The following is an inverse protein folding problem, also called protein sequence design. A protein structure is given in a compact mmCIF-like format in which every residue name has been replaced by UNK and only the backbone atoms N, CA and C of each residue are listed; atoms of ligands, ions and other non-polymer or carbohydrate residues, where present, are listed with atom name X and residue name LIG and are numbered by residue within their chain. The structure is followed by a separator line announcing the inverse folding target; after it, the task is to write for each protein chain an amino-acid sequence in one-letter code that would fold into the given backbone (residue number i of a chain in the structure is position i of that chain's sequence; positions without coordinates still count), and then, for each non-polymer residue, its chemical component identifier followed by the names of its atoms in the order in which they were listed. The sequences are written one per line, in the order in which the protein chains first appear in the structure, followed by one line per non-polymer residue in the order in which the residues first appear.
data_IF_451246934187
#
_entry.id   IF_451246934187
#
_cell.length_a   1.000
_cell.length_b   1.000
_cell.length_c   1.000
_cell.angle_alpha   90.00
_cell.angle_beta   90.00
_cell.angle_gamma   90.00
#
_symmetry.space_group_name_H-M   'P 1'
#
loop_
_entity.id
_entity.type
_entity.pdbx_description
1 polymer ?
#
# COMPACT_ATOMS: atom_id res chain seq x y z
N UNK A 1 39.29 53.57 38.93
CA UNK A 1 38.38 54.05 37.99
C UNK A 1 37.54 52.93 37.40
N UNK A 2 37.48 52.30 37.82
CA UNK A 2 35.70 52.89 37.15
C UNK A 2 35.47 51.96 36.23
N UNK A 3 34.44 50.87 36.07
CA UNK A 3 33.54 50.61 35.34
C UNK A 3 33.77 50.38 33.16
N UNK A 4 33.40 49.16 33.17
CA UNK A 4 32.35 48.17 32.84
C UNK A 4 32.09 47.54 31.48
N UNK A 5 32.15 46.26 31.52
CA UNK A 5 31.14 45.28 30.74
C UNK A 5 30.77 46.08 28.72
N UNK A 6 31.10 44.94 27.70
CA UNK A 6 30.24 43.69 27.73
C UNK A 6 30.20 42.46 26.84
N UNK A 7 29.54 41.50 27.55
CA UNK A 7 29.63 40.28 26.83
C UNK A 7 28.62 40.55 25.69
N UNK A 8 28.61 39.77 24.34
CA UNK A 8 27.83 39.17 23.17
C UNK A 8 28.03 38.34 22.67
N UNK A 9 28.22 36.98 23.47
CA UNK A 9 28.07 35.75 22.58
C UNK A 9 27.46 35.95 21.67
N UNK A 10 26.83 35.80 20.39
CA UNK A 10 25.68 35.39 19.64
C UNK A 10 25.20 33.88 19.50
N UNK A 11 24.51 33.75 20.33
CA UNK A 11 23.93 32.42 20.43
C UNK A 11 23.40 32.10 19.35
N UNK A 12 24.06 31.07 18.67
CA UNK A 12 22.71 30.06 17.66
C UNK A 12 22.54 29.54 18.14
N UNK A 13 21.10 30.07 18.07
CA UNK A 13 19.63 29.65 18.75
C UNK A 13 19.27 28.69 17.62
N UNK A 14 20.15 26.88 17.85
CA UNK A 14 19.82 25.58 17.52
C UNK A 14 18.21 25.35 18.39
N UNK A 15 17.03 26.31 17.75
CA UNK A 15 16.09 25.62 17.83
C UNK A 15 15.97 24.05 17.72
N UNK A 16 16.51 23.21 18.65
CA UNK A 16 16.18 22.55 19.38
C UNK A 16 14.21 22.41 19.67
N UNK A 17 13.77 22.12 18.23
CA UNK A 17 11.98 22.41 18.01
C UNK A 17 12.08 21.08 19.42
N UNK A 18 11.66 21.38 20.47
CA UNK A 18 11.13 20.29 20.97
C UNK A 18 9.73 20.05 20.50
N UNK A 19 10.26 18.81 19.65
CA UNK A 19 9.02 17.98 19.12
C UNK A 19 8.78 17.41 20.87
N UNK A 20 7.56 17.85 21.14
CA UNK A 20 6.63 17.39 21.90
C UNK A 20 6.58 15.78 21.11
N UNK A 21 6.80 14.67 21.84
CA UNK A 21 6.97 13.09 21.23
C UNK A 21 6.01 13.25 20.50
N UNK A 22 5.42 13.23 19.98
CA UNK A 22 3.94 12.81 19.39
C UNK A 22 3.92 10.99 19.14
N UNK A 23 2.92 11.11 20.18
CA UNK A 23 2.61 9.57 20.72
C UNK A 23 2.58 8.28 19.49
N UNK A 24 1.64 8.97 18.22
CA UNK A 24 1.68 8.09 16.81
C UNK A 24 2.98 8.03 16.03
N UNK A 25 3.41 6.85 16.00
CA UNK A 25 3.89 6.72 14.64
C UNK A 25 3.66 6.59 13.34
N UNK A 26 2.20 7.30 13.25
CA UNK A 26 0.98 7.78 12.08
C UNK A 26 1.32 9.31 11.45
N UNK A 27 1.53 9.62 9.96
CA UNK A 27 1.18 10.49 10.01
C UNK A 27 2.30 11.36 9.79
N UNK A 28 3.66 11.15 10.31
CA UNK A 28 4.84 11.88 10.35
C UNK A 28 5.41 12.04 9.21
N UNK A 29 5.28 11.53 7.87
CA UNK A 29 5.49 11.05 6.75
C UNK A 29 5.36 12.37 6.28
N UNK A 30 6.04 13.03 5.38
CA UNK A 30 4.87 14.03 3.75
C UNK A 30 5.38 13.16 2.73
N UNK A 31 4.16 12.45 2.82
CA UNK A 31 4.08 12.04 1.42
C UNK A 31 4.01 12.65 -0.13
N UNK A 32 3.87 13.81 -0.05
CA UNK A 32 3.65 15.08 -1.38
C UNK A 32 5.13 15.51 -1.37
N UNK A 33 6.13 15.89 0.04
CA UNK A 33 7.31 16.47 -0.84
C UNK A 33 7.86 14.89 -1.16
N UNK A 34 7.79 13.82 -0.27
CA UNK A 34 8.49 12.63 -1.22
C UNK A 34 8.00 12.37 -2.77
N UNK A 35 7.14 12.52 -3.01
CA UNK A 35 6.24 12.67 -4.43
C UNK A 35 6.60 13.64 -5.32
N UNK A 36 6.54 14.96 -4.57
CA UNK A 36 7.42 15.91 -5.59
C UNK A 36 8.95 15.90 -5.65
N UNK A 37 9.70 14.76 -5.10
CA UNK A 37 10.92 14.60 -5.21
C UNK A 37 11.24 13.47 -6.66
N UNK A 38 10.12 12.74 -6.79
CA UNK A 38 10.43 11.73 -8.10
C UNK A 38 11.18 12.25 -9.01
N UNK A 39 12.17 11.77 -9.70
CA UNK A 39 12.39 12.54 -11.29
C UNK A 39 11.24 12.62 -11.98
N UNK A 40 11.25 13.70 -12.61
CA UNK A 40 10.64 14.13 -13.95
C UNK A 40 10.84 13.35 -15.25
N UNK A 41 8.96 12.29 -16.03
CA UNK A 41 9.74 11.68 -16.65
C UNK A 41 9.31 12.29 -17.83
N UNK A 42 10.80 12.62 -18.57
CA UNK A 42 10.75 13.67 -20.23
C UNK A 42 9.37 13.35 -21.31
N UNK A 43 9.14 14.07 -21.91
CA UNK A 43 8.33 14.32 -22.78
C UNK A 43 8.91 13.54 -24.16
N UNK A 44 10.07 13.61 -24.88
CA UNK A 44 10.35 12.88 -26.01
C UNK A 44 11.95 12.46 -25.41
N UNK A 45 12.65 11.59 -26.66
CA UNK A 45 13.32 11.04 -26.30
C UNK A 45 14.63 12.19 -26.22
N UNK A 46 14.67 13.32 -27.39
CA UNK A 46 15.68 14.46 -27.08
C UNK A 46 15.91 15.13 -25.53
N UNK A 47 14.92 15.53 -24.84
CA UNK A 47 14.82 16.17 -23.66
C UNK A 47 15.64 15.05 -22.66
N UNK A 48 14.75 13.36 -22.58
CA UNK A 48 15.50 12.78 -22.08
C UNK A 48 17.13 12.10 -21.98
N UNK A 49 17.28 12.24 -23.48
CA UNK A 49 19.17 12.44 -23.49
C UNK A 49 19.73 13.52 -23.10
N UNK A 50 19.24 14.90 -23.13
CA UNK A 50 20.02 15.96 -22.25
C UNK A 50 19.88 15.62 -21.08
N UNK A 51 18.64 14.92 -20.18
CA UNK A 51 18.58 15.05 -18.72
C UNK A 51 19.59 13.72 -18.41
N UNK A 52 19.78 12.55 -19.16
CA UNK A 52 20.33 11.61 -18.67
C UNK A 52 21.78 12.02 -19.14
N UNK A 53 21.94 12.29 -20.51
CA UNK A 53 23.76 12.20 -20.88
C UNK A 53 24.08 13.79 -20.85
N UNK A 54 23.49 15.01 -20.64
CA UNK A 54 24.00 16.53 -21.28
C UNK A 54 24.30 16.45 -22.29
N UNK A 55 23.41 16.12 -23.14
CA UNK A 55 23.78 15.99 -24.71
C UNK A 55 25.07 15.58 -25.19
N UNK A 56 25.44 14.66 -24.12
CA UNK A 56 26.86 14.32 -24.78
C UNK A 56 26.57 12.75 -24.95
N UNK A 57 27.31 12.79 -26.60
CA UNK A 57 26.61 11.18 -27.38
C UNK A 57 27.83 10.18 -26.65
N UNK A 58 28.86 10.16 -26.14
CA UNK A 58 29.72 9.54 -24.99
C UNK A 58 28.99 9.52 -23.31
N UNK A 59 28.08 10.28 -23.00
CA UNK A 59 27.40 10.69 -21.77
C UNK A 59 28.13 11.03 -20.87
N UNK A 60 29.39 11.25 -20.98
CA UNK A 60 30.46 11.85 -20.42
C UNK A 60 30.27 13.42 -19.62
N UNK A 61 29.86 13.14 -17.82
CA UNK A 61 29.47 14.35 -17.35
C UNK A 61 28.54 13.42 -16.51
N UNK A 62 28.07 14.95 -15.07
CA UNK A 62 27.37 14.38 -14.18
C UNK A 62 25.40 14.45 -14.70
N UNK A 63 25.12 13.17 -14.72
CA UNK A 63 23.94 12.80 -15.10
C UNK A 63 23.02 13.16 -14.12
N UNK A 64 21.85 14.22 -14.59
CA UNK A 64 20.97 15.08 -14.19
C UNK A 64 19.85 13.84 -13.89
N UNK A 65 19.59 13.15 -14.57
CA UNK A 65 18.55 12.12 -13.77
C UNK A 65 19.40 11.17 -12.90
N UNK A 66 20.34 10.31 -13.28
CA UNK A 66 21.01 9.82 -11.92
C UNK A 66 20.88 10.61 -11.02
N UNK A 67 22.16 12.07 -10.63
CA UNK A 67 21.82 12.66 -9.50
C UNK A 67 20.34 12.89 -8.87
N UNK A 68 18.93 13.36 -9.73
CA UNK A 68 18.27 13.58 -9.11
C UNK A 68 17.44 11.88 -8.88
N UNK A 69 17.79 10.71 -9.45
CA UNK A 69 17.33 9.56 -8.83
C UNK A 69 18.16 9.50 -7.24
N UNK A 70 19.12 9.15 -7.86
CA UNK A 70 20.21 9.29 -5.86
C UNK A 70 19.44 9.94 -5.56
N UNK A 71 19.13 11.30 -5.30
CA UNK A 71 18.69 11.69 -4.06
C UNK A 71 17.35 11.51 -3.38
N UNK A 72 16.78 11.27 -4.70
CA UNK A 72 15.40 10.59 -4.04
C UNK A 72 15.54 9.24 -3.49
N UNK A 73 16.38 8.16 -3.77
CA UNK A 73 16.39 7.05 -2.95
C UNK A 73 17.59 7.28 -1.76
N UNK A 74 18.10 8.30 -1.69
CA UNK A 74 18.39 8.63 -0.25
C UNK A 74 16.94 9.09 0.52
N UNK A 75 16.15 9.58 -0.08
CA UNK A 75 14.85 10.43 1.08
C UNK A 75 14.00 9.22 1.19
N UNK A 76 13.95 8.03 0.24
CA UNK A 76 13.14 6.88 0.24
C UNK A 76 13.69 6.41 1.21
N UNK A 77 14.94 5.88 1.74
CA UNK A 77 15.71 5.28 2.71
C UNK A 77 15.73 5.71 3.90
N UNK A 78 15.93 7.06 4.39
CA UNK A 78 15.37 8.23 5.05
C UNK A 78 14.22 7.94 5.91
N UNK A 79 12.65 7.99 4.74
CA UNK A 79 12.05 7.46 5.07
C UNK A 79 11.51 5.90 5.71
N UNK A 80 12.21 5.20 5.03
CA UNK A 80 12.11 3.93 5.98
C UNK A 80 12.67 3.74 6.82
N UNK A 81 13.98 4.20 7.06
CA UNK A 81 14.62 4.28 8.22
C UNK A 81 13.90 4.87 9.53
N UNK A 82 13.10 5.93 9.11
CA UNK A 82 12.45 6.54 10.53
C UNK A 82 11.10 5.76 10.52
N UNK A 83 10.37 5.22 10.07
CA UNK A 83 9.38 4.12 10.06
C UNK A 83 9.13 3.20 10.57
N UNK A 84 10.92 2.65 10.45
CA UNK A 84 11.21 1.43 11.00
C UNK A 84 11.82 1.41 12.18
N UNK A 85 12.21 2.63 12.77
CA UNK A 85 12.92 2.62 14.16
C UNK A 85 11.61 3.37 14.75
N UNK A 86 10.49 4.41 14.37
CA UNK A 86 9.23 4.25 15.16
C UNK A 86 8.37 3.39 15.74
N UNK A 87 8.71 2.05 14.48
CA UNK A 87 7.82 1.17 14.79
C UNK A 87 8.44 -0.25 16.10
N UNK A 88 9.81 0.05 15.98
CA UNK A 88 10.77 -0.26 16.82
C UNK A 88 10.91 0.23 18.23
N UNK A 89 10.59 1.79 18.44
CA UNK A 89 10.49 2.30 19.68
C UNK A 89 9.57 2.23 20.19
N UNK A 90 8.46 1.90 19.29
CA UNK A 90 7.02 1.68 19.76
C UNK A 90 6.85 0.17 20.47
N UNK A 91 7.52 -0.68 19.90
CA UNK A 91 7.84 -2.38 19.98
C UNK A 91 8.04 -2.11 21.25
N UNK A 92 9.87 -1.61 21.25
CA UNK A 92 10.49 -2.17 22.82
C UNK A 92 9.66 -0.73 23.62
N UNK A 93 8.84 -0.02 23.67
CA UNK A 93 8.37 0.52 24.58
C UNK A 93 6.93 0.35 25.35
N UNK A 94 6.38 -1.08 24.42
CA UNK A 94 5.66 -2.17 24.59
C UNK A 94 6.52 -3.34 25.77
N UNK A 95 7.26 -3.57 25.13
CA UNK A 95 8.20 -4.34 26.11
C UNK A 95 9.08 -3.99 27.52
N UNK A 96 9.50 -2.85 27.63
CA UNK A 96 9.64 -1.99 28.82
C UNK A 96 8.30 -1.53 29.71
N UNK A 97 7.19 -1.63 29.49
CA UNK A 97 6.63 -1.37 29.57
C UNK A 97 5.56 -2.44 30.14
N UNK A 98 5.58 -3.82 29.94
CA UNK A 98 4.87 -5.11 30.11
C UNK A 98 5.43 -6.28 30.37
N UNK A 99 6.65 -5.90 30.41
CA UNK A 99 7.60 -7.39 29.68
C UNK A 99 7.30 -8.08 28.79
N UNK A 100 8.34 -9.10 28.38
CA UNK A 100 7.79 -10.47 27.53
C UNK A 100 6.41 -11.40 28.10
N UNK A 101 6.06 -10.99 29.49
CA UNK A 101 5.12 -12.12 30.54
C UNK A 101 3.56 -11.21 30.26
N UNK A 102 3.94 -10.12 30.22
CA UNK A 102 2.92 -8.94 30.61
C UNK A 102 2.24 -8.82 28.89
N UNK A 103 3.33 -8.81 27.52
CA UNK A 103 3.02 -8.89 25.78
C UNK A 103 1.71 -10.14 26.25
N UNK A 104 2.30 -11.73 26.48
CA UNK A 104 1.81 -12.67 26.46
C UNK A 104 0.58 -12.71 27.08
N UNK A 105 0.57 -12.00 28.17
CA UNK A 105 -0.65 -12.06 28.81
C UNK A 105 -1.63 -11.19 28.03
N UNK A 106 -1.14 -9.84 27.60
CA UNK A 106 -2.01 -8.99 26.93
C UNK A 106 -2.93 -9.79 25.58
N UNK A 107 -1.99 -10.47 25.17
CA UNK A 107 -2.30 -10.99 24.16
C UNK A 107 -3.45 -12.11 24.07
N UNK A 108 -3.03 -13.56 25.13
CA UNK A 108 -4.10 -13.82 25.60
C UNK A 108 -5.63 -13.72 26.22
N UNK A 109 -5.33 -12.60 26.77
CA UNK A 109 -6.15 -11.17 27.33
C UNK A 109 -7.27 -11.21 26.58
N UNK A 110 -6.71 -10.95 24.88
CA UNK A 110 -7.69 -10.21 23.99
C UNK A 110 -8.17 -11.34 23.42
N UNK A 111 -7.15 -12.18 22.86
CA UNK A 111 -7.98 -13.79 22.20
C UNK A 111 -8.44 -14.66 23.37
N UNK A 112 -8.58 -14.55 24.71
CA UNK A 112 -9.63 -14.71 25.70
C UNK A 112 -10.99 -13.68 25.63
N UNK A 113 -11.07 -12.69 24.55
CA UNK A 113 -12.42 -12.08 24.36
C UNK A 113 -13.09 -12.13 23.28
N UNK A 114 -12.50 -13.27 22.72
CA UNK A 114 -13.31 -13.81 22.01
C UNK A 114 -14.41 -14.44 22.38
N UNK A 115 -16.24 -14.60 22.09
CA UNK A 115 -16.87 -15.23 22.74
C UNK A 115 -16.46 -16.37 22.46
N UNK A 116 -16.42 -17.04 21.17
CA UNK A 116 -15.99 -18.60 20.83
C UNK A 116 -15.26 -19.49 21.71
N UNK A 117 -13.91 -18.18 21.68
CA UNK A 117 -12.46 -18.67 23.00
C UNK A 117 -13.09 -19.15 24.22
N UNK A 118 -14.12 -18.03 24.73
CA UNK A 118 -14.76 -18.06 25.84
C UNK A 118 -15.57 -19.56 26.59
N UNK A 119 -15.83 -19.53 25.36
CA UNK A 119 -17.15 -20.84 25.67
C UNK A 119 -16.27 -22.04 25.37
N UNK A 120 -15.05 -22.39 24.98
CA UNK A 120 -14.01 -22.99 24.86
C UNK A 120 -13.17 -22.95 26.31
N UNK A 121 -13.55 -22.16 27.13
CA UNK A 121 -12.65 -22.14 28.61
C UNK A 121 -11.38 -21.35 28.38
N UNK A 122 -11.42 -20.64 27.29
CA UNK A 122 -10.12 -19.44 27.38
C UNK A 122 -8.39 -20.33 26.76
N UNK A 123 -7.78 -19.40 25.93
CA UNK A 123 -6.33 -19.96 25.52
C UNK A 123 -5.65 -20.67 26.31
N UNK A 124 -5.84 -20.93 27.77
CA UNK A 124 -5.26 -21.50 28.53
C UNK A 124 -5.45 -22.99 28.28
N UNK A 125 -7.14 -23.22 28.89
CA UNK A 125 -8.01 -24.47 28.64
C UNK A 125 -7.53 -25.17 26.96
N UNK A 126 -7.97 -24.64 26.19
CA UNK A 126 -7.72 -24.64 24.34
C UNK A 126 -6.09 -25.38 24.24
N UNK A 127 -5.51 -24.90 24.55
CA UNK A 127 -4.09 -24.93 25.00
C UNK A 127 -3.75 -26.88 25.49
N UNK A 128 -4.34 -27.18 26.25
CA UNK A 128 -4.23 -28.32 27.04
C UNK A 128 -5.39 -29.21 26.13
N UNK A 129 -6.63 -28.88 25.46
CA UNK A 129 -7.21 -30.05 25.11
C UNK A 129 -6.37 -30.51 23.99
N UNK A 130 -6.46 -31.98 23.60
CA UNK A 130 -6.30 -32.89 22.38
C UNK A 130 -7.49 -31.76 21.11
N UNK A 131 -6.65 -32.58 19.76
CA UNK A 131 -7.53 -31.93 18.90
C UNK A 131 -8.82 -32.49 19.00
N UNK A 132 -9.35 -34.09 19.10
CA UNK A 132 -10.70 -34.21 19.47
C UNK A 132 -11.98 -33.64 20.42
N UNK A 133 -10.94 -33.00 21.37
CA UNK A 133 -11.52 -31.84 22.50
C UNK A 133 -12.13 -30.77 21.90
N UNK A 134 -10.60 -30.39 21.30
CA UNK A 134 -11.08 -28.80 20.69
C UNK A 134 -12.08 -28.93 19.54
N UNK A 135 -12.28 -29.73 19.01
CA UNK A 135 -13.36 -29.73 18.37
C UNK A 135 -14.69 -29.83 18.41
N UNK A 136 -14.48 -31.04 19.73
CA UNK A 136 -15.71 -30.88 20.55
C UNK A 136 -16.82 -29.59 21.03
N UNK A 137 -15.46 -28.87 21.11
CA UNK A 137 -15.30 -27.75 22.28
C UNK A 137 -15.76 -26.57 21.56
N UNK A 138 -15.57 -27.07 20.19
CA UNK A 138 -15.66 -25.64 19.32
C UNK A 138 -17.44 -26.37 18.76
N UNK A 139 -17.70 -27.00 18.26
CA UNK A 139 -18.74 -27.37 18.22
C UNK A 139 -19.97 -26.31 19.15
N UNK A 140 -19.47 -27.14 20.22
CA UNK A 140 -20.72 -26.69 21.82
C UNK A 140 -20.76 -25.23 21.87
N UNK A 141 -19.41 -24.81 21.80
CA UNK A 141 -19.27 -23.34 22.18
C UNK A 141 -19.94 -22.42 20.54
N UNK A 142 -20.05 -23.00 19.29
CA UNK A 142 -20.30 -22.41 18.05
C UNK A 142 -22.27 -22.99 18.36
N UNK A 143 -22.51 -23.83 18.98
CA UNK A 143 -23.85 -23.71 19.10
C UNK A 143 -24.81 -22.98 20.16
N UNK A 144 -23.82 -22.79 21.24
CA UNK A 144 -24.72 -21.57 22.53
C UNK A 144 -24.38 -20.45 21.91
N UNK A 145 -23.39 -19.84 20.85
CA UNK A 145 -23.00 -18.68 20.58
C UNK A 145 -24.31 -18.49 19.31
N UNK A 146 -24.41 -19.37 18.74
CA UNK A 146 -26.04 -19.23 18.05
C UNK A 146 -27.10 -19.53 19.08
N UNK A 147 -26.90 -19.58 20.27
CA UNK A 147 -28.42 -19.42 20.92
C UNK A 147 -28.04 -18.18 21.91
N UNK A 148 -27.06 -17.69 21.64
CA UNK A 148 -26.70 -16.14 22.33
C UNK A 148 -27.00 -15.20 21.57
N UNK A 149 -27.24 -15.33 20.15
CA UNK A 149 -27.23 -13.91 19.33
C UNK A 149 -28.77 -13.39 20.22
N UNK A 150 -28.13 -12.18 20.97
CA UNK A 150 -29.63 -10.92 21.38
C UNK A 150 -30.22 -10.32 20.34
N UNK A 151 -30.14 -10.73 19.10
CA UNK A 151 -31.07 -10.49 18.20
C UNK A 151 -31.91 -11.46 17.44
N UNK A 152 -31.90 -12.76 18.14
CA UNK A 152 -32.51 -13.74 17.66
C UNK A 152 -34.13 -13.50 17.77
N UNK A 153 -34.79 -13.43 16.77
CA UNK A 153 -36.25 -13.28 16.62
C UNK A 153 -37.10 -14.42 17.38
N UNK A 154 -36.38 -15.54 17.68
CA UNK A 154 -37.04 -16.76 18.33
C UNK A 154 -36.09 -16.39 19.94
N UNK A 155 -37.39 -16.86 20.87
CA UNK A 155 -36.86 -17.25 22.29
C UNK A 155 -36.12 -18.75 22.11
N UNK A 156 -35.45 -18.62 23.20
CA UNK A 156 -34.45 -19.80 23.51
C UNK A 156 -35.13 -21.42 23.32
N UNK A 157 -35.95 -21.07 23.75
CA UNK A 157 -37.21 -22.71 23.86
C UNK A 157 -37.34 -23.25 22.53
N UNK A 158 -37.22 -21.85 21.83
CA UNK A 158 -37.98 -21.81 20.14
C UNK A 158 -36.72 -22.23 19.28
N UNK A 159 -35.84 -21.77 19.74
CA UNK A 159 -34.47 -21.72 18.51
C UNK A 159 -33.94 -23.77 19.48
N UNK A 160 -33.99 -23.85 20.59
CA UNK A 160 -33.65 -25.24 21.10
C UNK A 160 -34.35 -26.37 20.46
N UNK A 161 -35.52 -26.17 20.16
CA UNK A 161 -37.08 -26.56 19.31
C UNK A 161 -36.49 -26.69 18.17
N UNK A 162 -36.58 -26.25 17.41
CA UNK A 162 -35.87 -25.58 15.81
C UNK A 162 -34.38 -26.53 15.53
N UNK A 163 -33.42 -26.34 16.41
CA UNK A 163 -32.13 -27.37 16.31
C UNK A 163 -32.53 -28.74 16.49
N UNK A 164 -33.47 -29.17 16.92
CA UNK A 164 -34.06 -30.73 17.65
C UNK A 164 -35.22 -31.63 16.77
N UNK A 165 -35.66 -30.33 15.72
CA UNK A 165 -36.93 -30.51 14.98
C UNK A 165 -36.53 -29.40 13.66
N UNK A 166 -36.03 -30.49 12.46
CA UNK A 166 -36.11 -29.82 11.23
C UNK A 166 -37.18 -29.38 10.75
N UNK A 167 -38.32 -29.88 11.11
CA UNK A 167 -39.80 -29.64 10.30
C UNK A 167 -40.11 -28.26 11.00
N UNK A 168 -40.33 -28.28 12.40
CA UNK A 168 -40.20 -27.14 13.46
C UNK A 168 -39.85 -25.63 12.86
N UNK A 169 -38.19 -26.04 11.86
CA UNK A 169 -37.34 -25.03 12.17
C UNK A 169 -37.64 -24.32 10.42
N UNK A 170 -38.44 -25.13 9.86
CA UNK A 170 -38.37 -25.04 8.31
C UNK A 170 -40.06 -24.18 8.29
N UNK A 171 -41.04 -24.28 9.57
CA UNK A 171 -42.58 -23.63 9.49
C UNK A 171 -41.93 -22.40 10.33
N UNK A 172 -40.70 -22.18 11.01
CA UNK A 172 -41.01 -20.76 12.31
C UNK A 172 -40.05 -20.03 11.08
N UNK A 173 -39.14 -20.18 9.66
CA UNK A 173 -38.26 -19.45 9.13
C UNK A 173 -39.47 -19.04 8.33
N UNK A 174 -40.74 -20.05 7.56
CA UNK A 174 -41.69 -19.53 6.22
C UNK A 174 -42.34 -18.39 7.46
N UNK A 175 -42.92 -18.89 8.47
CA UNK A 175 -43.42 -17.39 9.31
C UNK A 175 -42.87 -16.21 9.65
N UNK A 176 -41.26 -16.46 10.16
CA UNK A 176 -40.89 -15.07 10.00
C UNK A 176 -40.62 -14.48 8.55
N UNK A 177 -40.47 -15.34 7.57
CA UNK A 177 -40.15 -14.30 6.19
C UNK A 177 -41.13 -13.98 5.42
N UNK A 178 -42.88 -14.25 6.28
CA UNK A 178 -43.92 -13.49 5.82
C UNK A 178 -43.99 -13.02 6.44
N UNK A 179 -43.64 -12.59 7.02
CA UNK A 179 -43.96 -11.12 8.34
C UNK A 179 -43.57 -9.95 7.69
N UNK A 180 -44.44 -8.79 7.69
CA UNK A 180 -43.94 -7.10 7.78
C UNK A 180 -42.92 -6.79 8.26
N UNK A 181 -42.61 -5.96 7.54
CA UNK A 181 -41.14 -4.90 8.52
C UNK A 181 -41.46 -4.64 9.61
N UNK A 182 -42.60 -4.22 9.94
CA UNK A 182 -43.34 -4.09 10.59
C UNK A 182 -43.62 -4.46 12.25
N UNK A 183 -43.99 -5.79 11.97
CA UNK A 183 -43.84 -7.23 12.46
C UNK A 183 -42.58 -7.62 13.28
N UNK A 184 -41.90 -8.03 12.40
CA UNK A 184 -40.37 -7.75 12.73
C UNK A 184 -39.93 -7.14 13.73
N UNK A 185 -40.10 -5.86 13.49
CA UNK A 185 -39.68 -4.52 14.52
C UNK A 185 -40.39 -4.69 15.79
N UNK A 186 -41.75 -5.15 15.61
CA UNK A 186 -42.83 -4.98 17.15
C UNK A 186 -42.16 -6.67 17.80
N UNK A 187 -42.02 -7.50 16.90
CA UNK A 187 -41.34 -8.73 17.66
C UNK A 187 -40.21 -8.65 18.21
N UNK A 188 -38.90 -8.09 18.07
CA UNK A 188 -37.94 -7.75 18.75
C UNK A 188 -38.26 -6.76 19.59
N UNK A 189 -38.96 -5.81 19.65
CA UNK A 189 -39.26 -4.69 21.04
C UNK A 189 -39.90 -5.52 21.70
N UNK A 190 -40.76 -6.27 21.43
CA UNK A 190 -41.34 -7.44 22.51
C UNK A 190 -40.85 -8.21 23.29
N UNK A 191 -39.63 -8.52 22.84
CA UNK A 191 -38.73 -9.63 23.62
C UNK A 191 -37.58 -8.51 24.46
N UNK A 192 -37.25 -7.60 23.80
CA UNK A 192 -36.61 -6.78 24.98
C UNK A 192 -37.15 -6.01 25.94
N UNK A 193 -38.91 -5.92 25.56
CA UNK A 193 -39.62 -5.55 26.85
C UNK A 193 -39.76 -6.49 28.09
N UNK A 194 -39.57 -7.59 27.87
CA UNK A 194 -39.87 -9.00 28.56
C UNK A 194 -38.53 -9.59 29.39
N UNK A 195 -37.46 -9.27 28.96
CA UNK A 195 -36.23 -9.68 29.71
C UNK A 195 -36.16 -8.78 30.78
N UNK A 196 -36.56 -8.76 31.93
CA UNK A 196 -35.56 -8.23 32.96
C UNK A 196 -34.07 -8.66 32.97
N UNK A 197 -33.63 -7.08 32.52
CA UNK A 197 -32.48 -7.59 32.31
C UNK A 197 -31.11 -7.25 33.51
N UNK A 198 -30.61 -7.63 34.44
CA UNK A 198 -30.28 -7.74 35.19
C UNK A 198 -28.85 -8.01 35.30
N UNK A 199 -28.20 -7.13 33.69
CA UNK A 199 -26.71 -7.30 33.50
C UNK A 199 -25.87 -6.43 34.88
N UNK A 200 -25.33 -7.07 35.68
CA UNK A 200 -24.41 -5.89 36.06
C UNK A 200 -23.66 -5.21 34.90
N UNK A 201 -23.98 -3.64 35.41
CA UNK A 201 -23.53 -2.54 34.53
C UNK A 201 -21.83 -2.76 34.36
N UNK A 202 -21.01 -3.67 34.66
CA UNK A 202 -20.36 -3.90 34.08
C UNK A 202 -20.03 -4.75 33.33
N UNK A 203 -20.50 -5.58 32.91
CA UNK A 203 -21.06 -6.55 31.66
C UNK A 203 -21.37 -6.35 30.20
N UNK A 204 -22.17 -5.14 30.96
CA UNK A 204 -22.85 -4.71 29.35
C UNK A 204 -21.63 -3.46 28.83
N UNK A 205 -21.10 -3.00 30.05
CA UNK A 205 -20.07 -1.87 29.76
C UNK A 205 -18.74 -2.77 28.67
N UNK A 206 -18.27 -4.25 29.64
CA UNK A 206 -17.45 -4.91 28.81
C UNK A 206 -17.73 -5.56 27.55
N UNK A 207 -18.82 -5.88 26.81
CA UNK A 207 -19.60 -6.03 25.64
C UNK A 207 -19.71 -4.81 24.59
N UNK A 208 -20.17 -3.79 25.28
CA UNK A 208 -20.13 -2.38 24.63
C UNK A 208 -18.65 -1.97 23.83
N UNK A 209 -17.79 -2.13 25.04
CA UNK A 209 -16.53 -1.89 24.66
C UNK A 209 -15.17 -2.82 23.82
N UNK A 210 -16.06 -3.78 23.48
CA UNK A 210 -15.87 -4.91 22.56
C UNK A 210 -16.26 -4.84 21.45
N UNK A 211 -17.51 -4.78 21.20
CA UNK A 211 -18.48 -4.36 19.78
C UNK A 211 -17.11 -3.28 19.56
N UNK A 212 -17.22 -2.15 19.99
CA UNK A 212 -16.79 -1.36 19.50
C UNK A 212 -15.08 -1.29 18.91
N UNK A 213 -14.73 -2.25 19.49
CA UNK A 213 -13.19 -2.93 19.25
C UNK A 213 -12.81 -3.18 18.06
N UNK A 214 -13.90 -4.38 17.75
CA UNK A 214 -13.98 -5.08 16.92
C UNK A 214 -14.58 -4.32 15.55
N UNK A 215 -15.51 -2.73 15.81
CA UNK A 215 -15.83 -2.79 14.44
C UNK A 215 -14.64 -1.50 14.14
N UNK A 216 -14.41 -0.86 14.87
CA UNK A 216 -13.54 -0.03 14.72
C UNK A 216 -12.10 -0.48 13.92
N UNK A 217 -11.77 -1.91 14.23
CA UNK A 217 -11.05 -3.13 13.48
C UNK A 217 -10.71 -3.33 12.12
N UNK A 218 -12.38 -3.47 11.90
CA UNK A 218 -13.40 -3.76 10.95
C UNK A 218 -12.90 -2.75 10.28
N UNK A 219 -13.70 -1.24 10.36
CA UNK A 219 -13.59 -0.17 9.74
C UNK A 219 -11.87 0.06 8.93
N UNK A 220 -10.79 -0.16 9.84
CA UNK A 220 -9.17 0.31 10.09
C UNK A 220 -8.91 -0.96 8.42
N UNK A 221 -9.39 -1.84 8.64
CA UNK A 221 -8.86 -3.02 7.71
C UNK A 221 -9.51 -2.89 6.47
N UNK A 222 -10.60 -2.55 6.60
CA UNK A 222 -11.23 -2.27 5.40
C UNK A 222 -11.04 -0.69 4.62
N UNK A 223 -10.54 0.08 5.39
CA UNK A 223 -10.20 1.42 4.53
C UNK A 223 -8.44 0.95 3.94
N UNK A 224 -7.63 0.60 5.04
CA UNK A 224 -6.31 -0.27 4.44
C UNK A 224 -6.32 -1.22 3.41
N UNK A 225 -7.14 -2.34 3.49
CA UNK A 225 -7.39 -3.34 2.05
C UNK A 225 -8.23 -2.47 1.02
N UNK A 226 -9.00 -1.83 1.03
CA UNK A 226 -9.72 -0.96 -0.11
C UNK A 226 -8.18 0.25 -1.06
N UNK A 227 -7.69 0.67 -0.28
CA UNK A 227 -6.94 1.64 -0.54
C UNK A 227 -5.45 1.23 -0.90
N UNK A 228 -5.17 0.12 -0.39
CA UNK A 228 -3.41 -1.13 -0.90
C UNK A 228 -4.46 -1.15 -2.05
N UNK A 229 -5.22 -2.11 -1.89
CA UNK A 229 -5.77 -2.70 -3.04
C UNK A 229 -5.83 -1.91 -5.02
N UNK A 230 -6.14 -0.89 -4.26
CA UNK A 230 -6.44 0.35 -5.22
C UNK A 230 -4.86 0.70 -5.87
N UNK A 231 -4.04 0.87 -5.32
CA UNK A 231 -2.52 1.25 -5.39
C UNK A 231 -1.65 -0.32 -6.21
N UNK A 232 -2.11 -1.25 -5.77
CA UNK A 232 -2.00 -2.53 -6.59
C UNK A 232 -2.44 -2.68 -7.77
N UNK A 233 -3.75 -2.17 -8.01
CA UNK A 233 -4.44 -2.41 -9.19
C UNK A 233 -4.04 -1.26 -10.62
N UNK A 234 -3.88 -0.08 -10.14
CA UNK A 234 -3.34 0.80 -10.56
C UNK A 234 -1.83 0.07 -11.02
N UNK A 235 -1.05 0.19 -10.06
CA UNK A 235 0.49 -0.69 -10.58
C UNK A 235 0.43 -1.77 -11.75
N UNK A 236 -0.73 -2.43 -11.42
CA UNK A 236 -0.61 -3.75 -12.29
C UNK A 236 -1.86 -2.83 -14.03
N UNK A 237 -2.83 -2.77 -14.08
CA UNK A 237 -2.93 -1.58 -14.83
C UNK A 237 -1.42 -1.08 -15.58
N UNK A 238 -0.91 -0.24 -15.05
CA UNK A 238 0.56 0.76 -15.55
C UNK A 238 0.88 -0.68 -16.09
N UNK A 239 1.94 -1.62 -15.89
CA UNK A 239 2.72 -2.59 -16.12
C UNK A 239 1.74 -3.16 -17.07
N UNK A 240 0.47 -3.54 -17.57
CA UNK A 240 0.16 -4.15 -18.35
C UNK A 240 -0.37 -3.25 -19.49
N UNK A 241 -0.75 -2.23 -19.30
CA UNK A 241 -0.91 -1.42 -20.63
C UNK A 241 0.62 -1.04 -21.07
N UNK A 242 1.83 -0.68 -20.35
CA UNK A 242 2.88 -0.38 -21.16
C UNK A 242 3.54 -1.94 -21.89
N UNK A 243 2.86 -2.69 -21.32
CA UNK A 243 3.39 -3.98 -21.84
C UNK A 243 2.20 -4.42 -23.22
N UNK A 244 1.49 -4.12 -23.32
CA UNK A 244 0.42 -4.41 -24.53
C UNK A 244 1.29 -2.89 -25.64
N UNK A 245 1.47 -1.64 -24.93
CA UNK A 245 1.71 -0.58 -26.10
C UNK A 245 3.01 -1.06 -26.64
N UNK A 246 4.38 -2.03 -25.74
CA UNK A 246 5.86 -2.28 -26.70
C UNK A 246 4.92 -3.45 -27.32
N UNK A 247 3.87 -4.28 -27.36
CA UNK A 247 3.83 -5.32 -27.84
C UNK A 247 2.57 -5.18 -29.26
N UNK A 248 2.50 -3.92 -29.68
CA UNK A 248 2.00 -3.19 -30.97
C UNK A 248 3.36 -3.61 -32.26
N UNK A 249 2.09 -3.71 -32.97
CA UNK A 249 3.09 -3.38 -34.58
C UNK A 249 3.98 -2.29 -34.92
N UNK A 250 5.43 -2.76 -35.32
CA UNK A 250 6.04 -1.27 -35.47
C UNK A 250 7.28 -1.48 -34.32
N UNK A 251 6.90 -2.87 -33.05
CA UNK A 251 7.72 -2.63 -31.89
C UNK A 251 9.43 -2.68 -32.06
N UNK A 252 10.13 -2.57 -31.54
CA UNK A 252 11.76 -2.83 -31.55
C UNK A 252 12.13 -3.98 -32.27
N UNK A 253 11.57 -4.91 -32.11
CA UNK A 253 12.13 -6.52 -32.23
C UNK A 253 11.28 -6.44 -34.12
N UNK A 254 10.44 -6.11 -34.39
CA UNK A 254 10.03 -5.90 -35.84
C UNK A 254 11.39 -4.67 -36.71
N UNK A 255 11.64 -4.06 -36.19
CA UNK A 255 12.01 -3.23 -36.97
C UNK A 255 13.64 -3.57 -36.78
N UNK A 256 13.96 -4.62 -35.86
CA UNK A 256 15.32 -5.24 -35.59
C UNK A 256 15.27 -6.31 -36.83
N UNK A 257 14.34 -6.92 -37.22
CA UNK A 257 14.45 -8.06 -38.90
C UNK A 257 13.64 -6.98 -39.97
N UNK A 258 13.27 -6.02 -39.89
CA UNK A 258 13.29 -5.03 -40.92
C UNK A 258 14.70 -4.87 -41.45
N UNK A 259 15.67 -4.44 -40.46
CA UNK A 259 16.66 -4.24 -40.56
C UNK A 259 18.03 -5.18 -41.12
N UNK A 260 17.78 -6.48 -40.99
CA UNK A 260 18.44 -7.26 -40.57
C UNK A 260 18.04 -7.70 -42.67
N UNK A 261 16.66 -7.84 -42.72
CA UNK A 261 16.08 -8.10 -44.16
C UNK A 261 17.24 -7.10 -45.34
N UNK A 262 16.67 -5.94 -45.20
CA UNK A 262 16.96 -4.87 -45.68
C UNK A 262 18.67 -4.68 -45.89
N UNK A 263 19.68 -5.42 -44.65
CA UNK A 263 20.54 -5.18 -44.98
C UNK A 263 21.54 -6.56 -46.06
N UNK A 264 20.96 -7.42 -45.48
CA UNK A 264 21.24 -8.89 -46.76
C UNK A 264 21.04 -8.33 -48.11
N UNK A 265 20.61 -7.42 -48.84
CA UNK A 265 20.34 -6.66 -50.42
C UNK A 265 20.84 -6.24 -50.37
N UNK A 266 21.86 -5.40 -49.95
CA UNK A 266 22.73 -4.42 -49.71
C UNK A 266 23.89 -5.32 -50.47
N UNK A 267 24.24 -5.03 -52.16
CA UNK A 267 24.98 -5.54 -52.63
C UNK A 267 26.49 -5.10 -52.60
N UNK A 268 27.24 -6.55 -52.32
CA UNK A 268 28.93 -6.76 -52.02
C UNK A 268 29.37 -5.85 -53.17
N UNK A 269 30.74 -4.96 -52.74
CA UNK A 269 31.54 -4.45 -53.68
C UNK A 269 33.32 -4.87 -53.01
N UNK A 270 34.32 -4.29 -53.75
CA UNK A 270 35.32 -5.40 -53.77
C UNK A 270 35.70 -4.04 -52.73
N UNK A 271 36.44 -4.09 -52.22
CA UNK A 271 37.38 -3.42 -51.06
C UNK A 271 38.69 -3.94 -50.54
N UNK A 272 39.33 -3.45 -51.31
CA UNK A 272 41.03 -4.27 -50.81
C UNK A 272 41.01 -5.97 -51.20
N UNK A 273 41.52 -6.53 -50.41
CA UNK A 273 41.29 -8.10 -51.28
C UNK A 273 40.37 -8.58 -51.09
N UNK A 274 39.14 -7.71 -50.11
CA UNK A 274 37.74 -8.52 -49.68
C UNK A 274 36.52 -8.27 -50.38
N UNK A 275 35.40 -8.60 -50.25
CA UNK A 275 33.89 -8.26 -50.81
C UNK A 275 33.01 -7.78 -49.42
N UNK A 276 32.64 -6.41 -49.46
CA UNK A 276 32.07 -5.78 -48.19
C UNK A 276 30.95 -5.46 -48.79
N UNK A 277 29.28 -5.50 -47.91
CA UNK A 277 28.34 -4.57 -48.15
C UNK A 277 29.00 -2.91 -48.52
N UNK A 278 28.20 -2.75 -49.59
CA UNK A 278 28.37 -0.94 -49.41
C UNK A 278 28.27 -0.15 -48.58
N UNK A 279 29.44 0.17 -48.09
CA UNK A 279 29.59 1.32 -46.75
C UNK A 279 28.70 2.46 -47.09
N UNK A 280 28.50 2.68 -48.11
CA UNK A 280 27.27 4.10 -48.30
C UNK A 280 25.93 3.69 -48.12
N UNK A 281 25.53 2.68 -48.36
CA UNK A 281 24.51 2.24 -48.52
C UNK A 281 24.02 1.61 -47.03
N UNK A 282 24.97 0.89 -46.32
CA UNK A 282 24.74 0.44 -44.61
C UNK A 282 24.93 1.68 -44.17
N UNK A 283 25.77 2.73 -44.08
CA UNK A 283 25.64 3.76 -43.48
C UNK A 283 24.19 4.78 -43.42
N UNK A 284 23.44 4.45 -44.76
CA UNK A 284 21.92 4.81 -45.48
C UNK A 284 21.59 4.33 -44.12
N UNK A 285 21.21 2.48 -44.03
CA UNK A 285 20.44 1.99 -43.36
C UNK A 285 20.44 2.31 -42.54
N UNK A 286 21.57 2.40 -41.49
CA UNK A 286 21.96 2.66 -40.15
C UNK A 286 21.38 3.80 -39.60
N UNK A 287 21.26 4.93 -40.42
CA UNK A 287 20.98 6.09 -40.23
C UNK A 287 19.02 5.73 -40.62
N UNK A 288 18.84 5.17 -41.14
CA UNK A 288 16.95 5.10 -41.57
C UNK A 288 16.46 4.28 -40.66
N UNK A 289 17.11 3.12 -39.63
CA UNK A 289 17.02 2.44 -38.99
C UNK A 289 17.25 2.82 -37.43
N UNK A 290 18.13 3.78 -36.83
CA UNK A 290 18.19 4.12 -35.92
C UNK A 290 16.81 5.22 -35.65
N UNK A 291 16.21 6.07 -36.73
CA UNK A 291 15.24 7.09 -36.82
C UNK A 291 14.13 6.14 -36.76
N UNK A 292 13.86 5.24 -37.08
CA UNK A 292 12.80 4.01 -37.29
C UNK A 292 12.58 3.93 -35.67
N UNK A 293 13.57 3.49 -34.92
CA UNK A 293 13.60 3.18 -33.17
C UNK A 293 13.35 4.46 -32.68
N UNK A 294 13.91 5.63 -32.33
CA UNK A 294 13.67 6.91 -32.07
C UNK A 294 12.51 7.05 -32.03
N UNK A 295 11.85 7.07 -33.65
CA UNK A 295 10.47 7.24 -33.94
C UNK A 295 9.37 6.66 -32.79
N UNK A 296 9.63 5.24 -32.42
CA UNK A 296 9.13 4.35 -32.42
C UNK A 296 9.23 4.64 -30.65
N UNK A 297 10.71 4.77 -29.97
CA UNK A 297 10.62 5.33 -28.67
C UNK A 297 9.85 6.82 -27.92
N UNK A 298 9.76 7.27 -29.07
CA UNK A 298 8.81 8.61 -28.77
C UNK A 298 7.44 8.29 -28.37
N UNK A 299 7.06 7.58 -29.52
CA UNK A 299 5.90 7.04 -29.69
C UNK A 299 5.21 6.44 -28.56
N UNK A 300 6.05 5.11 -27.96
CA UNK A 300 5.78 4.51 -26.52
C UNK A 300 6.06 5.49 -25.81
N UNK A 301 7.25 6.69 -25.64
CA UNK A 301 7.35 7.49 -24.17
C UNK A 301 6.02 8.33 -24.00
N UNK A 302 5.25 9.02 -25.32
CA UNK A 302 4.16 9.66 -25.20
C UNK A 302 3.00 8.54 -24.47
N UNK A 303 2.98 7.45 -24.91
CA UNK A 303 1.90 6.78 -24.39
C UNK A 303 2.01 6.23 -23.03
N UNK A 304 3.49 5.88 -22.67
CA UNK A 304 3.95 5.68 -21.06
C UNK A 304 3.42 6.99 -20.29
N UNK A 305 3.81 7.99 -21.15
CA UNK A 305 3.27 9.59 -19.92
C UNK A 305 1.85 9.62 -19.68
N UNK A 306 1.07 8.74 -20.22
CA UNK A 306 -0.22 8.88 -19.69
C UNK A 306 -0.39 7.82 -18.46
N UNK A 307 -0.30 6.90 -18.83
CA UNK A 307 -0.31 5.90 -17.95
C UNK A 307 0.66 6.10 -16.59
N UNK A 308 1.48 6.80 -16.87
CA UNK A 308 2.41 7.58 -15.34
C UNK A 308 1.83 8.57 -15.27
N UNK A 309 1.04 9.72 -15.92
CA UNK A 309 -0.02 10.59 -14.87
C UNK A 309 -1.14 9.78 -14.26
N UNK A 310 -2.05 8.94 -14.67
CA UNK A 310 -2.76 7.92 -14.12
C UNK A 310 -2.40 7.65 -13.16
N UNK A 311 -1.16 6.84 -12.98
CA UNK A 311 -0.72 6.27 -11.61
C UNK A 311 -0.16 7.15 -10.56
N UNK A 312 0.39 8.30 -11.03
CA UNK A 312 0.61 9.40 -10.15
C UNK A 312 -0.46 9.97 -9.70
N UNK A 313 -1.48 10.20 -10.24
CA UNK A 313 -2.84 10.52 -9.77
C UNK A 313 -3.73 9.99 -9.03
N UNK A 314 -3.56 8.65 -8.98
CA UNK A 314 -4.10 7.65 -7.80
C UNK A 314 -3.26 7.72 -6.71
N UNK A 315 -1.74 7.36 -6.67
CA UNK A 315 -1.23 7.93 -5.51
C UNK A 315 -1.15 9.12 -4.90
N UNK A 316 -1.70 10.15 -5.39
CA UNK A 316 -1.56 11.87 -4.83
C UNK A 316 -3.31 11.19 -4.34
N UNK A 317 -4.06 10.69 -5.06
CA UNK A 317 -5.93 10.61 -4.04
C UNK A 317 -6.00 9.49 -2.73
N UNK A 318 -5.17 8.56 -3.11
CA UNK A 318 -4.57 7.69 -1.74
C UNK A 318 -4.02 8.64 -0.57
N UNK A 319 -2.58 9.33 -1.03
CA UNK A 319 -2.48 10.29 0.15
C UNK A 319 -3.41 11.13 0.64
N UNK A 320 -4.32 11.59 0.05
CA UNK A 320 -5.19 12.91 0.09
C UNK A 320 -6.11 12.01 1.05
N UNK A 321 -6.74 10.83 0.92
CA UNK A 321 -7.67 9.97 1.69
C UNK A 321 -7.08 9.16 2.93
N UNK A 322 -5.99 8.99 3.24
CA UNK A 322 -5.10 8.77 4.30
C UNK A 322 -4.96 9.59 5.25
N UNK A 323 -4.41 11.24 4.47
CA UNK A 323 -4.67 11.99 5.60
C UNK A 323 -5.86 12.30 6.16
N UNK A 324 -6.87 12.47 5.25
CA UNK A 324 -8.06 12.45 6.06
C UNK A 324 -8.69 11.67 6.87
N UNK A 325 -8.65 10.19 6.29
CA UNK A 325 -8.59 9.10 7.34
C UNK A 325 -7.81 9.53 8.69
N UNK A 326 -6.50 10.01 8.49
CA UNK A 326 -6.01 9.98 10.25
C UNK A 326 -6.45 11.39 10.55
N UNK A 327 -6.76 12.57 9.75
CA UNK A 327 -7.70 13.58 10.60
C UNK A 327 -9.26 13.17 11.26
N UNK A 328 -10.05 12.66 10.34
CA UNK A 328 -11.40 12.44 10.96
C UNK A 328 -11.61 11.18 12.23
N UNK A 329 -9.69 10.17 12.42
CA UNK A 329 -10.27 8.96 13.53
C UNK A 329 -9.06 8.74 13.88
N UNK A 330 -8.15 10.28 14.29
CA UNK A 330 -6.84 10.47 15.47
C UNK A 330 -7.24 9.76 16.71
N UNK A 331 -8.46 10.34 16.72
CA UNK A 331 -9.11 9.98 18.31
C UNK A 331 -8.92 8.32 18.27
N UNK A 332 -10.07 7.73 17.48
CA UNK A 332 -9.77 6.09 17.61
C UNK A 332 -8.43 5.32 17.37
N UNK A 333 -7.14 6.36 17.08
CA UNK A 333 -5.67 5.55 17.02
C UNK A 333 -5.11 5.55 17.91
N UNK A 334 -4.98 6.96 18.62
CA UNK A 334 -3.70 7.42 19.44
C UNK A 334 -4.56 7.32 20.80
N UNK A 335 -5.91 7.53 21.46
CA UNK A 335 -6.15 7.56 22.96
C UNK A 335 -6.11 8.36 23.57
N UNK A 336 -6.78 9.33 24.54
CA UNK A 336 -7.78 8.58 25.58
C UNK A 336 -8.79 9.32 25.69
N UNK A 337 -9.62 9.21 26.43
CA UNK A 337 -9.92 8.88 28.08
C UNK A 337 -10.10 7.08 28.15
N UNK A 338 -9.11 6.46 28.92
CA UNK A 338 -10.03 5.29 30.00
C UNK A 338 -10.06 3.92 28.91
N UNK A 339 -9.48 3.49 28.38
CA UNK A 339 -9.51 1.97 27.98
C UNK A 339 -10.34 1.59 26.33
N UNK A 340 -10.25 2.03 25.47
CA UNK A 340 -10.48 1.88 24.22
C UNK A 340 -9.64 1.18 23.14
N UNK A 341 -8.18 1.34 23.70
CA UNK A 341 -7.54 1.29 22.96
C UNK A 341 -5.89 0.78 23.00
N UNK A 342 -5.97 -0.38 23.27
CA UNK A 342 -4.91 -1.63 22.39
C UNK A 342 -4.73 -1.27 21.05
N UNK A 343 -3.92 -0.40 20.59
CA UNK A 343 -4.28 0.17 18.98
C UNK A 343 -3.13 -0.54 18.33
N UNK A 344 -2.59 -1.60 18.92
CA UNK A 344 -1.24 -2.24 18.22
C UNK A 344 -1.38 -2.99 16.35
N UNK A 345 -2.69 -3.38 16.34
CA UNK A 345 -3.47 -3.96 15.25
C UNK A 345 -3.54 -2.81 14.25
N UNK A 346 -4.28 -1.91 14.87
CA UNK A 346 -4.99 -0.92 13.58
C UNK A 346 -3.82 0.06 13.35
N UNK A 347 -2.70 0.32 14.26
CA UNK A 347 -1.63 1.32 13.72
C UNK A 347 -1.15 0.65 12.98
N UNK A 348 -0.42 -0.80 13.44
CA UNK A 348 0.36 -1.44 12.53
C UNK A 348 -0.29 -1.67 11.21
N UNK A 349 -1.58 -1.57 11.01
CA UNK A 349 -1.97 -2.16 9.55
C UNK A 349 -2.11 -0.30 8.71
N UNK A 350 -2.28 0.77 9.36
CA UNK A 350 -1.80 1.94 8.96
C UNK A 350 -0.55 2.55 8.80
N UNK A 351 0.28 1.98 9.50
CA UNK A 351 1.92 1.84 9.27
C UNK A 351 2.07 0.66 7.66
N UNK A 352 1.54 -0.08 7.87
CA UNK A 352 1.14 -0.91 6.42
C UNK A 352 1.05 -0.43 5.09
N UNK A 353 0.19 0.42 5.47
CA UNK A 353 -0.61 1.29 4.08
C UNK A 353 0.24 2.27 4.06
N UNK A 354 1.21 3.05 4.91
CA UNK A 354 2.20 4.13 5.04
C UNK A 354 3.10 3.50 4.03
N UNK A 355 4.22 2.45 4.29
CA UNK A 355 4.78 1.36 3.62
C UNK A 355 4.43 1.31 1.96
N UNK A 356 3.22 1.04 1.85
CA UNK A 356 2.59 0.59 0.45
C UNK A 356 2.38 2.23 -0.65
N UNK A 357 2.21 3.24 0.17
CA UNK A 357 2.13 4.29 -0.08
C UNK A 357 3.54 4.30 -0.82
N UNK A 358 4.66 4.63 0.32
CA UNK A 358 5.95 4.40 0.05
C UNK A 358 6.80 4.01 -1.48
N UNK A 359 5.87 2.65 -1.70
CA UNK A 359 6.51 1.39 -2.26
C UNK A 359 6.02 1.77 -3.54
N UNK A 360 4.77 2.78 -3.68
CA UNK A 360 4.24 3.21 -4.79
C UNK A 360 4.69 4.58 -5.37
N UNK A 361 5.52 5.56 -4.79
CA UNK A 361 6.38 6.51 -4.81
C UNK A 361 7.63 5.86 -5.41
N UNK A 362 8.25 5.38 -4.98
CA UNK A 362 9.06 4.39 -5.29
C UNK A 362 9.60 4.07 -6.64
N UNK A 363 7.86 2.80 -6.94
CA UNK A 363 7.62 2.86 -8.63
C UNK A 363 7.83 3.54 -9.46
N UNK A 364 7.17 4.45 -9.21
CA UNK A 364 7.23 5.87 -9.95
C UNK A 364 8.29 6.56 -9.71
N UNK A 365 9.27 6.57 -9.19
CA UNK A 365 10.60 7.04 -9.73
C UNK A 365 11.93 5.88 -10.08
N UNK A 366 11.45 4.39 -10.32
CA UNK A 366 11.99 3.50 -10.94
C UNK A 366 11.49 3.67 -12.84
N UNK A 367 9.83 3.76 -12.72
CA UNK A 367 9.47 4.25 -14.02
C UNK A 367 10.14 5.24 -14.45
N UNK A 368 9.90 6.76 -14.21
CA UNK A 368 10.88 7.90 -14.21
C UNK A 368 12.21 8.05 -15.18
N UNK A 369 12.86 7.42 -14.45
CA UNK A 369 14.46 6.68 -14.56
C UNK A 369 14.51 5.08 -15.78
N UNK A 370 13.77 4.23 -15.82
CA UNK A 370 13.84 3.54 -16.93
C UNK A 370 13.36 3.56 -18.10
N UNK A 371 12.11 5.00 -18.01
CA UNK A 371 11.45 5.42 -19.52
C UNK A 371 13.18 6.39 -20.18
N UNK A 372 13.17 7.43 -19.61
CA UNK A 372 14.14 8.58 -19.14
C UNK A 372 15.32 7.78 -20.27
N UNK A 373 16.05 6.69 -19.43
CA UNK A 373 17.12 6.16 -19.87
C UNK A 373 16.82 5.31 -20.95
N UNK A 374 15.58 4.66 -21.35
CA UNK A 374 15.69 4.03 -22.91
C UNK A 374 14.75 4.73 -23.74
N UNK A 375 14.69 5.97 -23.50
CA UNK A 375 14.30 7.30 -24.65
C UNK A 375 15.58 7.67 -25.03
N UNK A 376 16.37 8.16 -24.02
CA UNK A 376 17.69 8.75 -23.87
C UNK A 376 18.69 7.85 -24.90
N UNK A 377 18.80 6.30 -24.87
CA UNK A 377 19.85 5.54 -25.54
C UNK A 377 19.37 5.01 -27.11
N UNK A 378 17.59 5.57 -27.31
CA UNK A 378 17.29 5.58 -28.33
C UNK A 378 17.65 6.66 -29.68
N UNK A 379 17.63 7.87 -28.89
CA UNK A 379 18.77 9.84 -29.08
C UNK A 379 19.68 9.16 -29.16
N UNK A 380 20.44 8.81 -28.13
CA UNK A 380 22.03 8.67 -28.71
C UNK A 380 22.45 8.04 -29.53
N UNK A 381 22.06 6.99 -29.82
CA UNK A 381 22.47 6.01 -31.11
C UNK A 381 21.95 6.42 -32.23
N UNK A 382 21.15 6.96 -32.38
CA UNK A 382 20.45 8.30 -33.22
C UNK A 382 21.71 9.43 -33.86
N UNK A 383 21.54 9.87 -32.77
CA UNK A 383 22.89 11.34 -32.38
C UNK A 383 24.24 10.37 -33.24
N UNK A 384 24.97 9.59 -32.41
CA UNK A 384 25.64 8.45 -32.74
C UNK A 384 25.92 7.72 -34.35
N UNK A 385 25.13 7.86 -34.56
CA UNK A 385 24.70 7.10 -35.94
C UNK A 385 24.95 8.41 -36.99
N UNK A 386 24.36 9.27 -36.72
CA UNK A 386 25.26 10.56 -37.72
C UNK A 386 26.36 11.31 -37.87
N UNK A 387 26.79 10.67 -36.70
CA UNK A 387 28.47 11.34 -35.99
C UNK A 387 29.49 10.58 -36.34
N UNK A 388 29.10 9.27 -37.18
CA UNK A 388 30.40 8.64 -37.81
C UNK A 388 30.63 8.84 -39.01
N UNK A 389 31.60 9.58 -39.25
CA UNK A 389 32.08 9.67 -40.45
C UNK A 389 32.40 8.51 -41.41
#
# INVERSE_FOLDING_TARGET
MKLSFTFLFLIITNSIFSQQSKPSILGNVDFYTLLKSVPTLQSTPEAAFEYACNKSINCQGDSQLEIQYENFKKKMEMYSNQLASSLESKAQGFYDKKGQDGLYNDSKRQVNQNELIQQMGGVDKISQMSEKEREAAAKKALAKSTSASAFSPFSEAEMQRMMNDPEYAKQMAAKYNNMSEKQKADMVKNQLATKDIDVSNEEFEITMKQNQIAKNTMDVTKFVGKTSAELSTATELYASNVKRLRNTSGKHEDLDKSYEEEYKKIPLIIMGEGKDPDPKKVKTLNVSYALKHKKRAAQELSQIQIEYKRLLATINEVISEYHSYLEANGYRINGKMKDVYNGTNTELSLAQLEMTIGESISKLAEISYSENSTASGHEQHYQYVLTEK
#
